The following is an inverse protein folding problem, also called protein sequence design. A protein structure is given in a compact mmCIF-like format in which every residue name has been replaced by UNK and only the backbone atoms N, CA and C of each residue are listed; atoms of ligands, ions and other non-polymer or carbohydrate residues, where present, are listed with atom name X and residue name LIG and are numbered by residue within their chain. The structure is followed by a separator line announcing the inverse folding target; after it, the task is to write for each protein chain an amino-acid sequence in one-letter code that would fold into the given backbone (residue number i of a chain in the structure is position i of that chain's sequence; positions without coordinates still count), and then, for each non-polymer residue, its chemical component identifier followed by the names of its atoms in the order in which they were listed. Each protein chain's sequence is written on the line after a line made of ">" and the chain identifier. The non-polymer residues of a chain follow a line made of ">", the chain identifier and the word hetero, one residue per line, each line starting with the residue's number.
data_IF_278646096924
#
_entry.id   IF_278646096924
#
_cell.length_a   1.000
_cell.length_b   1.000
_cell.length_c   1.000
_cell.angle_alpha   90.00
_cell.angle_beta   90.00
_cell.angle_gamma   90.00
#
_symmetry.space_group_name_H-M   'P 1'
#
loop_
_entity.id
_entity.type
_entity.pdbx_description
1 polymer ?
#
# COMPACT_ATOMS: atom_id res chain seq x y z
N UNK A 1 -5.68 7.21 -6.27
CA UNK A 1 -6.07 6.39 -5.44
C UNK A 1 -5.12 5.39 -6.11
N UNK A 2 -3.83 4.56 -5.90
CA UNK A 2 -3.40 3.91 -6.25
C UNK A 2 -4.19 2.77 -6.07
N UNK A 3 -3.56 1.37 -6.82
CA UNK A 3 -4.19 0.03 -6.56
C UNK A 3 -3.21 -1.06 -6.70
N UNK A 4 -2.20 -1.13 -5.22
CA UNK A 4 -1.74 -2.48 -5.07
C UNK A 4 -2.01 -3.83 -4.75
N UNK A 5 -3.24 -3.93 -4.94
CA UNK A 5 -3.91 -5.41 -5.17
C UNK A 5 -2.66 -6.58 -5.59
N UNK A 6 -2.42 -8.26 -5.15
CA UNK A 6 -1.87 -8.66 -5.72
C UNK A 6 -0.89 -8.64 -5.09
N UNK A 7 -0.15 -8.24 -4.34
CA UNK A 7 1.44 -7.94 -4.15
C UNK A 7 2.09 -6.38 -4.96
N UNK A 8 1.08 -6.11 -5.29
CA UNK A 8 1.28 -4.48 -6.39
C UNK A 8 1.56 -5.06 -7.87
N UNK A 9 0.67 -5.95 -8.16
CA UNK A 9 0.80 -6.37 -9.23
C UNK A 9 2.27 -7.35 -9.62
N UNK A 10 2.49 -8.36 -8.19
CA UNK A 10 4.16 -8.58 -8.30
C UNK A 10 5.60 -7.92 -7.86
N UNK A 11 5.09 -6.40 -8.05
CA UNK A 11 5.87 -5.30 -7.80
C UNK A 11 7.03 -5.30 -6.73
N UNK A 12 6.07 -5.64 -5.32
CA UNK A 12 6.45 -5.45 -4.25
C UNK A 12 4.61 -4.19 -3.17
N UNK A 13 4.22 -4.87 -2.33
CA UNK A 13 3.06 -4.00 -2.18
C UNK A 13 3.65 -2.98 -1.07
N UNK A 14 4.46 -2.99 -0.59
CA UNK A 14 4.58 -2.11 0.89
C UNK A 14 5.37 -0.81 -0.22
N UNK A 15 6.56 -1.51 -1.02
CA UNK A 15 7.64 -0.70 -1.44
C UNK A 15 6.85 0.36 -2.60
N UNK A 16 5.52 -0.20 -3.33
CA UNK A 16 4.68 0.33 -3.89
C UNK A 16 3.86 1.25 -3.37
N UNK A 17 3.46 0.86 -1.90
CA UNK A 17 2.66 1.60 -1.04
C UNK A 17 2.87 2.65 -1.02
N UNK A 18 4.20 2.69 -0.33
CA UNK A 18 5.22 3.83 -0.23
C UNK A 18 5.70 5.12 -1.15
N UNK A 19 5.74 4.22 -1.86
CA UNK A 19 6.35 5.21 -3.28
C UNK A 19 4.89 5.80 -3.88
N UNK A 20 3.55 5.52 -3.64
CA UNK A 20 2.54 5.82 -4.21
C UNK A 20 2.01 7.30 -3.37
N UNK A 21 2.33 6.72 -1.68
CA UNK A 21 2.19 7.30 -1.18
C UNK A 21 2.81 9.38 -1.12
N UNK A 22 4.17 8.91 -1.17
CA UNK A 22 5.00 9.42 -1.38
C UNK A 22 4.84 10.00 -2.92
N UNK A 23 4.22 10.30 -3.31
CA UNK A 23 4.09 10.53 -4.87
C UNK A 23 2.46 11.12 -4.92
N UNK A 24 1.70 11.23 -3.39
CA UNK A 24 1.03 12.10 -3.23
C UNK A 24 -0.76 11.45 -3.28
N UNK A 25 -0.76 9.90 -4.08
CA UNK A 25 -1.87 9.18 -3.61
C UNK A 25 -2.16 9.12 -1.99
N UNK A 26 -3.36 9.79 -1.89
CA UNK A 26 -4.20 10.16 -0.68
C UNK A 26 -4.71 8.54 -0.18
N UNK A 27 -5.20 7.82 -1.04
CA UNK A 27 -5.78 6.67 -1.05
C UNK A 27 -5.32 5.45 -1.49
N UNK A 28 -5.14 3.91 -1.06
CA UNK A 28 -4.77 2.96 -1.22
C UNK A 28 -6.42 1.79 -1.49
N UNK A 29 -6.09 1.26 -2.94
CA UNK A 29 -6.80 -0.01 -3.12
C UNK A 29 -6.29 -1.71 -2.94
N UNK A 30 -6.90 -2.00 -2.48
CA UNK A 30 -6.52 -3.36 -2.89
C UNK A 30 -7.92 -4.77 -2.81
N UNK A 31 -7.18 -6.07 -2.84
CA UNK A 31 -8.29 -6.77 -3.19
C UNK A 31 -9.29 -7.50 -1.46
N UNK A 32 -8.52 -7.56 -0.97
CA UNK A 32 -8.56 -8.31 0.09
C UNK A 32 -8.89 -7.55 1.56
N UNK A 33 -9.06 -8.06 2.63
CA UNK A 33 -8.91 -7.42 4.13
C UNK A 33 -7.41 -7.82 4.79
N UNK A 34 -6.67 -9.07 4.02
CA UNK A 34 -5.53 -9.28 4.60
C UNK A 34 -4.53 -8.17 3.85
N UNK A 35 -4.53 -7.96 2.84
CA UNK A 35 -3.72 -7.39 2.05
C UNK A 35 -4.05 -5.73 2.99
N UNK A 36 -4.80 -5.38 3.10
CA UNK A 36 -5.34 -4.09 3.84
C UNK A 36 -4.74 -3.65 5.26
N UNK A 37 -4.78 -5.18 5.75
CA UNK A 37 -4.56 -5.63 7.40
C UNK A 37 -2.33 -5.05 7.19
N UNK A 38 -1.84 -6.03 6.07
CA UNK A 38 -0.67 -6.23 6.30
C UNK A 38 -0.15 -4.19 5.45
N UNK A 39 -0.84 -3.74 4.64
CA UNK A 39 -0.32 -2.71 4.07
C UNK A 39 -0.65 -1.46 5.63
N UNK A 40 -1.40 -1.55 6.17
CA UNK A 40 -1.73 -0.73 7.52
C UNK A 40 -0.58 -1.33 8.50
N UNK A 41 -0.35 -2.20 9.00
CA UNK A 41 0.73 -2.45 9.71
C UNK A 41 2.40 -1.85 8.92
N UNK A 42 2.54 -1.56 8.14
CA UNK A 42 3.64 -1.63 7.76
C UNK A 42 3.64 0.03 7.32
N UNK A 43 2.84 0.10 6.68
CA UNK A 43 2.95 1.99 6.50
C UNK A 43 2.52 2.98 7.85
N UNK A 44 2.14 2.29 9.09
CA UNK A 44 1.66 3.09 10.24
C UNK A 44 3.02 3.15 11.42
N UNK A 45 4.14 2.43 11.00
CA UNK A 45 5.17 2.35 11.82
C UNK A 45 6.42 3.28 11.03
N UNK A 46 5.71 4.07 9.89
CA UNK A 46 6.92 4.91 9.14
C UNK A 46 5.81 6.47 8.69
N UNK A 47 5.01 6.67 9.60
CA UNK A 47 3.87 7.66 8.97
C UNK A 47 4.30 8.94 10.25
N UNK A 48 5.07 10.00 10.00
CA UNK A 48 4.87 11.21 11.15
C UNK A 48 3.40 11.51 11.63
#
# INVERSE_FOLDING_TARGET
>A
MAIVKANAYGHGMVEIARAAVSAGATWLGVATLDEALAVRAKLSQNIP
#
